data_IF_820771916964
#
_entry.id   IF_820771916964
#
_cell.length_a   1.000
_cell.length_b   1.000
_cell.length_c   1.000
_cell.angle_alpha   90.00
_cell.angle_beta   90.00
_cell.angle_gamma   90.00
#
_symmetry.space_group_name_H-M   'P 1'
#
loop_
_entity.id
_entity.type
_entity.pdbx_description
1 polymer ?
#
# COMPACT_ATOMS: atom_id res chain seq x y z
N UNK A 1 12.19 49.84 35.81
CA UNK A 1 11.56 49.09 36.15
C UNK A 1 10.46 49.93 36.16
N UNK A 2 9.55 49.79 34.97
CA UNK A 2 8.92 48.21 34.61
C UNK A 2 9.11 48.58 33.23
N UNK A 3 9.33 47.38 32.02
CA UNK A 3 8.68 48.33 30.35
C UNK A 3 7.57 46.81 30.49
N UNK A 4 6.39 47.59 29.49
CA UNK A 4 5.55 47.44 29.68
C UNK A 4 5.23 46.25 28.85
N UNK A 5 4.15 44.85 28.75
CA UNK A 5 3.88 44.03 27.98
C UNK A 5 3.23 44.47 26.67
N UNK A 6 4.19 44.29 25.19
CA UNK A 6 3.67 44.33 24.00
C UNK A 6 2.69 42.91 23.82
N UNK A 7 1.99 43.01 23.25
CA UNK A 7 1.17 42.25 22.67
C UNK A 7 1.36 40.78 21.36
N UNK A 8 1.18 40.19 22.07
CA UNK A 8 1.64 38.70 20.62
C UNK A 8 0.47 39.08 19.17
N UNK A 9 1.46 39.05 18.55
CA UNK A 9 0.52 38.83 17.06
C UNK A 9 -0.19 38.01 17.05
N UNK A 10 -1.32 37.02 17.82
CA UNK A 10 -1.72 35.71 17.37
C UNK A 10 -2.73 36.11 16.09
N UNK A 11 -2.56 35.69 15.17
CA UNK A 11 -3.39 34.87 13.95
C UNK A 11 -4.50 35.44 14.02
N UNK A 12 -5.03 36.81 13.48
CA UNK A 12 -6.27 36.85 12.43
C UNK A 12 -6.21 36.57 11.12
N UNK A 13 -7.22 35.46 11.37
CA UNK A 13 -7.77 34.62 10.42
C UNK A 13 -8.48 35.47 9.91
N UNK A 14 -8.92 35.70 7.85
CA UNK A 14 -9.55 36.57 7.39
C UNK A 14 -11.20 35.71 8.08
N UNK A 15 -11.94 36.54 8.50
CA UNK A 15 -13.34 36.65 8.48
C UNK A 15 -14.02 36.46 7.29
N UNK A 16 -14.03 35.17 6.47
CA UNK A 16 -14.12 35.46 4.81
C UNK A 16 -14.44 33.89 4.32
N UNK A 17 -15.23 33.07 4.28
CA UNK A 17 -16.17 32.01 4.30
C UNK A 17 -17.08 31.82 4.52
N UNK A 18 -18.22 32.57 4.30
CA UNK A 18 -19.68 32.09 3.49
C UNK A 18 -19.74 31.03 2.47
N UNK A 19 -19.75 29.94 3.12
CA UNK A 19 -21.59 29.13 2.96
C UNK A 19 -20.61 27.72 3.59
N UNK A 20 -21.52 26.94 3.87
CA UNK A 20 -21.93 25.67 4.32
C UNK A 20 -22.26 25.07 3.21
N UNK A 21 -22.10 25.22 1.83
CA UNK A 21 -22.32 24.43 0.11
C UNK A 21 -21.30 23.54 0.47
N UNK A 22 -22.11 21.81 0.27
CA UNK A 22 -22.02 20.66 -0.09
C UNK A 22 -20.52 21.18 -1.51
N UNK A 23 -18.73 20.71 -1.32
CA UNK A 23 -18.45 21.10 -2.13
C UNK A 23 -18.89 20.19 -3.50
N UNK A 24 -18.94 20.47 -4.81
CA UNK A 24 -19.22 20.31 -5.53
C UNK A 24 -17.50 19.72 -6.25
N UNK A 25 -17.51 17.99 -6.02
CA UNK A 25 -16.51 17.66 -6.61
C UNK A 25 -16.60 16.96 -7.99
N UNK A 26 -17.35 17.59 -8.89
CA UNK A 26 -17.48 17.63 -10.27
C UNK A 26 -17.94 18.55 -10.54
N UNK A 27 -17.14 19.11 -12.47
CA UNK A 27 -17.36 20.22 -12.77
C UNK A 27 -19.01 20.38 -12.27
N UNK A 28 -19.52 22.05 -12.80
CA UNK A 28 -20.51 22.30 -12.99
C UNK A 28 -21.31 22.08 -14.30
N UNK A 29 -22.97 21.77 -14.14
CA UNK A 29 -23.58 21.74 -15.55
C UNK A 29 -23.47 20.22 -15.75
N UNK A 30 -22.38 19.45 -15.15
CA UNK A 30 -22.91 17.59 -15.00
C UNK A 30 -24.33 17.51 -14.80
N UNK A 31 -24.75 16.41 -15.47
CA UNK A 31 -26.07 15.68 -15.29
C UNK A 31 -25.60 14.59 -14.49
N UNK A 32 -26.64 14.50 -13.41
CA UNK A 32 -26.26 12.94 -12.42
C UNK A 32 -25.43 12.13 -12.76
N UNK A 33 -25.97 11.16 -14.00
CA UNK A 33 -24.91 10.17 -14.42
C UNK A 33 -23.74 10.65 -14.59
N UNK A 34 -23.83 11.32 -15.03
CA UNK A 34 -22.39 11.99 -16.10
C UNK A 34 -21.20 12.49 -14.68
N UNK A 35 -21.89 12.90 -13.20
CA UNK A 35 -21.31 13.12 -11.75
C UNK A 35 -21.08 11.71 -11.37
N UNK A 36 -21.89 10.48 -11.05
CA UNK A 36 -21.54 9.29 -10.92
C UNK A 36 -20.43 8.48 -11.80
N UNK A 37 -20.23 8.61 -13.09
CA UNK A 37 -19.31 8.45 -14.02
C UNK A 37 -17.87 9.07 -13.26
N UNK A 38 -18.09 10.36 -12.92
CA UNK A 38 -16.95 11.27 -13.26
C UNK A 38 -16.58 10.80 -11.49
N UNK A 39 -17.31 10.52 -10.77
CA UNK A 39 -16.43 10.04 -9.51
C UNK A 39 -16.48 8.64 -9.10
N UNK A 40 -16.77 7.37 -9.69
CA UNK A 40 -15.80 6.48 -9.96
C UNK A 40 -14.72 6.54 -10.95
N UNK A 41 -14.68 6.93 -11.79
CA UNK A 41 -13.27 7.49 -12.49
C UNK A 41 -12.57 7.73 -11.50
N UNK A 42 -12.65 9.26 -11.29
CA UNK A 42 -11.62 9.24 -10.24
C UNK A 42 -11.34 8.69 -8.68
N UNK A 43 -11.79 7.85 -8.51
CA UNK A 43 -11.84 6.60 -7.49
C UNK A 43 -10.95 5.62 -7.82
N UNK A 44 -10.98 5.24 -9.47
CA UNK A 44 -10.71 4.68 -9.74
C UNK A 44 -8.73 4.66 -10.25
N UNK A 45 -8.99 6.26 -10.59
CA UNK A 45 -7.64 6.79 -10.90
C UNK A 45 -6.75 6.99 -9.50
N UNK A 46 -7.49 7.38 -8.26
CA UNK A 46 -7.08 7.03 -7.24
C UNK A 46 -5.72 5.82 -6.72
N UNK A 47 -6.66 4.85 -6.98
CA UNK A 47 -6.10 3.39 -6.63
C UNK A 47 -5.57 2.68 -7.88
N UNK A 48 -5.41 2.79 -9.14
CA UNK A 48 -5.12 2.65 -10.24
C UNK A 48 -3.42 1.75 -10.42
N UNK A 49 -2.75 2.16 -9.87
CA UNK A 49 -1.29 1.43 -9.87
C UNK A 49 -1.39 0.23 -8.56
N UNK A 50 -2.36 0.73 -7.59
CA UNK A 50 -2.36 -0.26 -6.47
C UNK A 50 -3.08 -1.99 -6.60
N UNK A 51 -4.07 -1.73 -7.86
CA UNK A 51 -4.55 -2.63 -7.85
C UNK A 51 -3.85 -3.95 -8.60
N UNK A 52 -2.59 -3.81 -8.88
CA UNK A 52 -1.48 -4.76 -9.15
C UNK A 52 -0.45 -4.85 -7.87
N UNK A 53 -0.34 -4.22 -7.38
CA UNK A 53 0.56 -3.38 -6.50
C UNK A 53 -0.13 -3.97 -5.01
N UNK A 54 -0.96 -4.03 -4.74
CA UNK A 54 -1.52 -4.33 -3.51
C UNK A 54 -2.72 -4.86 -3.69
N UNK A 55 -3.97 -4.41 -4.07
CA UNK A 55 -4.85 -5.36 -4.20
C UNK A 55 -5.28 -7.13 -4.90
N UNK A 56 -4.41 -6.93 -5.69
CA UNK A 56 -4.36 -8.18 -6.31
C UNK A 56 -3.38 -9.34 -5.53
N UNK A 57 -2.57 -8.79 -4.81
CA UNK A 57 -1.42 -9.26 -3.44
C UNK A 57 -2.38 -9.59 -2.55
N UNK A 58 -2.84 -8.62 -2.64
CA UNK A 58 -3.52 -9.17 -0.73
C UNK A 58 -4.43 -9.98 -0.98
N UNK A 59 -5.47 -9.96 -2.15
CA UNK A 59 -6.53 -11.07 -2.47
C UNK A 59 -5.72 -12.54 -2.22
N UNK A 60 -4.86 -12.65 -3.16
CA UNK A 60 -4.02 -13.96 -2.86
C UNK A 60 -3.21 -14.22 -1.33
N UNK A 61 -2.81 -13.10 -1.04
CA UNK A 61 -2.73 -13.74 0.81
C UNK A 61 -3.28 -13.91 1.51
N UNK A 62 -5.06 -13.53 1.07
CA UNK A 62 -5.77 -13.69 1.96
C UNK A 62 -6.58 -15.09 1.79
N UNK A 63 -6.37 -15.38 0.70
CA UNK A 63 -7.13 -16.59 0.34
C UNK A 63 -6.12 -18.01 0.52
N UNK A 64 -4.82 -17.37 0.59
CA UNK A 64 -3.65 -18.55 0.67
C UNK A 64 -3.98 -19.12 2.22
N UNK A 65 -4.12 -17.87 3.26
CA UNK A 65 -3.91 -17.67 4.07
C UNK A 65 -5.24 -18.55 4.93
N UNK A 66 -6.27 -18.41 4.48
CA UNK A 66 -7.55 -19.14 4.67
C UNK A 66 -7.87 -20.77 4.50
N UNK A 67 -7.27 -20.69 3.38
CA UNK A 67 -7.55 -22.27 2.65
C UNK A 67 -5.82 -23.09 3.27
N UNK A 68 -5.06 -22.16 3.99
CA UNK A 68 -3.69 -23.13 4.34
C UNK A 68 -4.27 -24.12 5.61
N UNK A 69 -3.89 -25.46 5.62
CA UNK A 69 -4.02 -26.42 6.48
C UNK A 69 -3.89 -26.05 7.47
N UNK A 70 -2.92 -25.38 8.19
CA UNK A 70 -2.79 -24.80 9.48
C UNK A 70 -4.02 -23.80 9.72
N UNK A 71 -3.92 -23.71 11.08
CA UNK A 71 -5.01 -22.04 11.53
C UNK A 71 -4.23 -21.02 11.67
N UNK A 72 -4.48 -20.28 10.60
CA UNK A 72 -3.74 -18.91 11.03
C UNK A 72 -4.53 -17.75 11.74
N UNK A 73 -5.87 -18.25 11.62
CA UNK A 73 -6.89 -17.53 12.40
C UNK A 73 -7.85 -18.59 13.08
N UNK A 74 -8.15 -17.64 14.27
CA UNK A 74 -9.42 -18.45 15.62
C UNK A 74 -10.76 -18.79 14.45
N UNK A 75 -10.96 -18.49 13.40
CA UNK A 75 -12.03 -18.72 12.60
C UNK A 75 -11.55 -20.03 11.27
N UNK A 76 -10.57 -20.86 11.86
CA UNK A 76 -10.25 -21.39 11.11
C UNK A 76 -11.06 -22.58 10.21
N UNK A 77 -11.45 -23.35 9.18
CA UNK A 77 -12.13 -24.47 8.85
C UNK A 77 -13.00 -23.98 8.30
N UNK A 78 -13.54 -23.15 7.91
CA UNK A 78 -14.31 -21.96 7.45
C UNK A 78 -14.99 -22.98 6.21
N UNK A 79 -16.31 -22.82 5.70
CA UNK A 79 -16.73 -23.60 4.70
C UNK A 79 -16.78 -22.61 3.34
N UNK A 80 -16.41 -22.99 1.98
CA UNK A 80 -16.70 -22.46 1.20
C UNK A 80 -17.71 -21.48 0.82
N UNK A 81 -18.56 -21.74 1.15
CA UNK A 81 -19.65 -20.70 1.36
C UNK A 81 -19.25 -19.49 2.45
N UNK A 82 -18.59 -19.91 3.15
CA UNK A 82 -18.49 -18.71 4.03
C UNK A 82 -17.72 -17.70 3.53
N UNK A 83 -16.25 -18.51 3.13
CA UNK A 83 -15.00 -17.67 2.09
C UNK A 83 -15.89 -16.71 1.35
N UNK A 84 -16.47 -17.80 0.49
CA UNK A 84 -17.37 -16.72 -0.79
C UNK A 84 -18.26 -15.45 -0.21
N UNK A 85 -18.58 -15.55 0.92
CA UNK A 85 -19.49 -14.36 1.65
C UNK A 85 -18.63 -13.18 2.08
N UNK A 86 -17.60 -13.50 2.80
CA UNK A 86 -16.55 -12.66 2.84
C UNK A 86 -15.65 -11.65 2.34
N UNK A 87 -15.54 -12.81 0.87
CA UNK A 87 -14.28 -11.99 0.20
C UNK A 87 -14.85 -10.97 -0.64
N UNK A 88 -16.15 -10.79 -0.63
CA UNK A 88 -16.28 -9.19 -1.49
C UNK A 88 -15.92 -8.37 -0.51
N UNK A 89 -16.64 -8.49 1.24
CA UNK A 89 -16.26 -7.47 2.23
C UNK A 89 -14.75 -7.30 2.07
N UNK A 90 -14.16 -8.41 2.00
CA UNK A 90 -12.71 -8.25 2.47
C UNK A 90 -11.59 -7.54 1.30
N UNK A 91 -12.33 -7.95 0.02
CA UNK A 91 -12.12 -6.87 -1.16
C UNK A 91 -12.13 -5.84 -0.91
N UNK A 92 -13.30 -5.14 -0.70
CA UNK A 92 -14.02 -3.93 -0.64
C UNK A 92 -13.47 -3.23 0.50
N UNK A 93 -13.28 -3.90 1.86
CA UNK A 93 -11.91 -3.15 2.69
C UNK A 93 -11.02 -2.57 2.26
N UNK A 94 -10.46 -3.58 1.46
CA UNK A 94 -8.98 -3.23 0.86
C UNK A 94 -8.86 -2.32 -0.14
N UNK A 95 -9.86 -2.06 -0.90
CA UNK A 95 -10.03 -0.99 -1.74
C UNK A 95 -10.67 0.78 -0.93
N UNK A 96 -11.26 0.49 -0.27
CA UNK A 96 -11.43 1.79 0.28
C UNK A 96 -10.48 2.40 1.77
N UNK A 97 -9.92 1.44 1.94
CA UNK A 97 -8.33 1.86 2.32
C UNK A 97 -6.98 2.46 0.99
N UNK A 98 -7.51 1.60 0.40
CA UNK A 98 -6.18 2.11 -0.56
C UNK A 98 -7.06 3.33 -1.27
N UNK A 99 -8.20 3.36 -1.37
CA UNK A 99 -8.45 5.03 -1.54
C UNK A 99 -8.30 6.03 -0.49
N UNK A 100 -8.38 5.56 0.55
CA UNK A 100 -7.67 6.64 1.76
C UNK A 100 -6.01 6.78 1.47
N UNK A 101 -5.21 6.01 1.74
CA UNK A 101 -4.32 6.03 1.08
C UNK A 101 -3.80 6.82 -0.53
N UNK A 102 -4.61 6.78 -1.33
CA UNK A 102 -3.85 7.20 -2.79
C UNK A 102 -4.64 8.90 -2.55
N UNK A 103 -5.66 8.68 -1.98
CA UNK A 103 -6.04 10.21 -1.48
C UNK A 103 -4.93 11.17 -0.68
N UNK A 104 -4.71 10.42 0.36
CA UNK A 104 -3.45 10.83 1.14
C UNK A 104 -1.98 11.12 0.40
N UNK A 105 -1.52 10.19 -0.33
CA UNK A 105 -0.40 10.33 -1.07
C UNK A 105 -0.41 11.00 -2.30
N UNK A 106 -1.22 11.67 -2.89
CA UNK A 106 -1.77 12.55 -3.81
C UNK A 106 -1.94 14.26 -3.67
N UNK A 107 -2.22 14.09 -2.35
CA UNK A 107 -3.12 15.65 -2.18
C UNK A 107 -1.83 16.75 -2.18
N UNK A 108 -0.58 16.40 -1.77
CA UNK A 108 0.22 17.59 -0.83
C UNK A 108 0.93 17.91 -2.17
N UNK A 109 1.31 19.39 -2.26
CA UNK A 109 2.13 20.13 -3.13
C UNK A 109 3.26 19.26 -4.12
N UNK A 110 4.04 18.54 -3.12
CA UNK A 110 5.82 17.94 -3.79
C UNK A 110 5.18 16.54 -4.77
N UNK A 111 3.61 16.04 -4.28
CA UNK A 111 3.10 15.06 -4.27
C UNK A 111 2.81 14.92 -6.20
N UNK A 112 1.95 16.03 -6.45
CA UNK A 112 1.61 16.61 -7.20
C UNK A 112 2.53 16.54 -8.10
N UNK A 113 3.72 17.54 -7.90
CA UNK A 113 4.67 18.02 -8.91
C UNK A 113 5.40 16.33 -9.32
N UNK A 114 5.64 15.76 -8.19
CA UNK A 114 6.25 14.22 -8.82
C UNK A 114 5.10 13.68 -9.97
N UNK A 115 3.78 13.26 -9.51
CA UNK A 115 2.54 12.51 -10.21
C UNK A 115 2.38 13.20 -11.97
N UNK A 116 2.84 14.33 -12.02
CA UNK A 116 3.24 15.46 -12.98
C UNK A 116 3.89 14.83 -13.97
N UNK A 117 5.34 14.10 -13.36
CA UNK A 117 6.19 13.53 -13.92
C UNK A 117 5.88 12.11 -14.60
N UNK A 118 5.48 11.23 -13.45
CA UNK A 118 5.30 9.99 -13.41
C UNK A 118 4.64 9.30 -13.63
N UNK A 119 2.78 9.93 -13.20
CA UNK A 119 1.65 9.59 -13.56
C UNK A 119 0.66 10.48 -13.53
N UNK A 120 0.75 11.12 -15.35
CA UNK A 120 0.28 12.23 -15.12
C UNK A 120 -1.59 12.27 -15.12
N UNK A 121 -2.12 10.77 -15.12
CA UNK A 121 -2.98 10.52 -15.10
C UNK A 121 -3.46 10.71 -13.88
N UNK A 122 -3.33 10.72 -12.27
CA UNK A 122 -3.43 10.68 -11.55
C UNK A 122 -4.76 12.14 -11.21
N UNK A 123 -5.46 11.65 -10.66
CA UNK A 123 -6.52 12.63 -9.88
C UNK A 123 -6.00 14.38 -10.42
N UNK A 124 -5.02 14.63 -9.35
CA UNK A 124 -4.85 15.85 -8.71
C UNK A 124 -3.61 16.65 -9.96
N UNK A 125 -2.61 15.28 -10.47
CA UNK A 125 -1.72 15.99 -11.63
C UNK A 125 -2.61 15.82 -13.00
N UNK A 126 -3.66 15.45 -13.25
CA UNK A 126 -4.89 15.48 -14.64
C UNK A 126 -5.64 16.34 -14.29
N UNK A 127 -5.72 17.47 -12.73
CA UNK A 127 -6.31 18.40 -12.66
C UNK A 127 -8.09 18.13 -12.52
N UNK A 128 -8.54 16.69 -12.43
CA UNK A 128 -9.96 16.24 -12.12
C UNK A 128 -10.16 17.01 -11.08
N UNK A 129 -9.34 17.04 -9.23
CA UNK A 129 -9.50 17.70 -8.34
C UNK A 129 -8.43 18.78 -7.79
N UNK A 130 -8.87 19.70 -6.97
CA UNK A 130 -7.79 20.54 -6.60
C UNK A 130 -7.37 19.89 -5.09
N UNK A 131 -6.34 20.13 -4.65
CA UNK A 131 -5.60 19.37 -3.11
C UNK A 131 -6.64 19.63 -2.23
N UNK A 132 -7.26 21.05 -2.29
CA UNK A 132 -8.46 21.16 -1.06
C UNK A 132 -9.39 20.69 -1.15
N UNK A 133 -10.28 20.20 -2.44
CA UNK A 133 -11.42 19.02 -2.66
C UNK A 133 -10.44 17.80 -2.39
N UNK A 134 -10.26 17.45 -2.73
CA UNK A 134 -8.77 15.87 -2.56
C UNK A 134 -8.59 15.85 -0.39
N UNK A 135 -7.86 16.91 0.26
CA UNK A 135 -8.19 16.99 1.50
C UNK A 135 -9.56 16.95 2.04
N UNK A 136 -10.74 17.67 1.60
CA UNK A 136 -12.16 17.23 1.99
C UNK A 136 -12.96 16.39 2.13
N UNK A 137 -12.26 15.27 0.66
CA UNK A 137 -12.48 13.96 0.54
C UNK A 137 -11.81 12.98 1.74
N UNK A 138 -10.49 13.50 1.94
CA UNK A 138 -9.83 12.43 2.74
C UNK A 138 -10.91 12.58 3.99
N UNK A 139 -11.13 14.03 4.96
CA UNK A 139 -11.56 13.89 6.18
C UNK A 139 -13.32 13.31 6.20
N UNK A 140 -13.61 12.78 4.70
CA UNK A 140 -15.01 11.96 4.99
C UNK A 140 -14.28 10.30 4.29
N UNK A 141 -13.43 10.22 3.83
CA UNK A 141 -12.79 8.92 3.63
C UNK A 141 -12.49 7.68 4.83
N UNK A 142 -11.66 8.62 5.42
CA UNK A 142 -11.43 8.35 6.97
C UNK A 142 -12.41 7.98 8.30
N UNK A 143 -13.10 8.81 8.46
CA UNK A 143 -13.98 8.44 9.28
C UNK A 143 -15.23 6.85 8.64
N UNK A 144 -15.16 6.91 7.29
CA UNK A 144 -15.44 6.24 6.89
C UNK A 144 -15.23 4.16 6.87
N UNK A 145 -13.67 4.76 6.78
CA UNK A 145 -13.23 3.73 6.91
C UNK A 145 -13.11 2.76 8.03
N UNK A 146 -13.01 3.91 9.16
CA UNK A 146 -13.04 3.18 10.43
C UNK A 146 -14.69 3.09 10.87
N UNK A 147 -15.65 3.55 10.57
CA UNK A 147 -16.91 3.30 10.39
C UNK A 147 -17.08 2.04 9.85
N UNK A 148 -16.66 1.57 8.87
CA UNK A 148 -16.66 0.40 8.15
C UNK A 148 -16.03 -0.73 8.40
N UNK A 149 -15.02 -0.64 9.55
CA UNK A 149 -13.86 -1.69 9.68
C UNK A 149 -14.42 -1.88 11.43
N UNK A 150 -15.23 -0.77 12.24
CA UNK A 150 -16.19 -1.09 13.62
C UNK A 150 -17.28 -2.21 12.93
N UNK A 151 -18.07 -1.40 12.01
CA UNK A 151 -18.94 -2.82 11.41
C UNK A 151 -19.20 -3.45 11.41
N UNK A 152 -17.88 -4.04 10.66
CA UNK A 152 -17.41 -5.51 10.17
C UNK A 152 -17.12 -6.61 11.13
N UNK A 153 -16.72 -5.63 12.44
CA UNK A 153 -16.62 -6.17 13.89
C UNK A 153 -14.85 -6.76 13.81
N UNK A 154 -14.01 -6.25 12.79
CA UNK A 154 -12.72 -6.56 12.66
C UNK A 154 -12.17 -5.87 11.12
N UNK A 155 -11.14 -5.69 11.62
CA UNK A 155 -10.11 -5.16 11.07
C UNK A 155 -9.80 -3.57 11.80
N UNK A 156 -10.37 -3.29 12.66
CA UNK A 156 -10.31 -2.02 13.46
C UNK A 156 -8.92 -1.36 13.79
N UNK A 157 -8.19 -2.49 14.44
CA UNK A 157 -7.11 -1.95 14.49
C UNK A 157 -6.10 -2.25 13.53
N UNK A 158 -6.28 -2.90 12.28
CA UNK A 158 -5.40 -2.29 11.21
C UNK A 158 -5.93 -0.98 11.13
N UNK A 159 -6.81 -0.70 10.56
CA UNK A 159 -7.27 0.66 10.02
C UNK A 159 -6.41 1.71 10.70
N UNK A 160 -6.93 2.03 12.09
CA UNK A 160 -6.25 2.79 12.90
C UNK A 160 -4.69 2.73 12.91
N UNK A 161 -4.17 1.71 12.92
CA UNK A 161 -2.60 1.52 12.62
C UNK A 161 -2.27 2.75 11.13
N UNK A 162 -2.99 1.54 10.02
CA UNK A 162 -2.72 1.90 8.95
C UNK A 162 -2.84 3.59 8.82
N UNK A 163 -4.02 4.44 9.40
CA UNK A 163 -4.46 5.75 9.37
C UNK A 163 -3.63 6.39 9.68
N UNK A 164 -2.94 5.67 11.37
CA UNK A 164 -2.00 6.92 11.68
C UNK A 164 -0.61 6.57 11.03
N UNK A 165 0.22 6.13 10.67
CA UNK A 165 1.13 5.12 10.10
C UNK A 165 0.99 6.66 8.36
N UNK A 166 -0.33 6.32 7.70
CA UNK A 166 -0.57 7.29 6.81
C UNK A 166 -0.16 9.22 6.92
N UNK A 167 -0.82 8.79 8.15
CA UNK A 167 -0.50 10.90 9.15
C UNK A 167 0.76 10.90 9.14
N UNK A 168 1.03 9.30 9.76
CA UNK A 168 2.46 10.32 10.02
C UNK A 168 4.00 9.94 8.97
N UNK A 169 3.34 9.13 7.28
CA UNK A 169 3.99 9.13 5.98
C UNK A 169 4.01 11.03 5.67
N UNK A 170 2.68 11.01 5.51
CA UNK A 170 2.30 12.28 4.92
C UNK A 170 2.66 13.66 5.19
N UNK A 171 1.54 13.80 6.40
CA UNK A 171 1.35 15.01 6.93
C UNK A 171 2.39 15.52 8.18
N UNK A 172 3.31 14.17 8.74
CA UNK A 172 4.53 14.46 9.93
C UNK A 172 5.34 14.79 9.09
N UNK A 173 5.35 14.38 7.16
CA UNK A 173 6.60 14.22 6.61
C UNK A 173 7.98 13.41 6.87
N UNK A 174 7.33 12.05 7.78
CA UNK A 174 7.42 10.56 8.29
C UNK A 174 8.35 10.15 6.84
N UNK A 175 7.58 10.67 5.63
CA UNK A 175 8.31 9.93 4.67
C UNK A 175 10.15 10.59 4.32
N UNK A 176 10.61 11.54 4.68
CA UNK A 176 11.45 12.43 4.49
C UNK A 176 12.21 12.65 5.45
N UNK A 177 12.03 11.98 6.52
CA UNK A 177 13.45 11.62 7.39
C UNK A 177 14.89 10.65 6.62
N UNK A 178 14.36 9.54 6.77
CA UNK A 178 15.59 9.18 6.16
C UNK A 178 14.81 7.62 5.80
N UNK A 179 15.52 7.03 4.59
CA UNK A 179 15.27 5.23 3.97
C UNK A 179 14.82 4.72 5.02
N UNK A 180 15.27 4.53 6.09
CA UNK A 180 14.55 3.07 6.90
C UNK A 180 13.56 3.24 7.49
N UNK A 181 13.01 5.26 8.11
CA UNK A 181 11.98 5.60 8.74
C UNK A 181 11.06 5.68 7.55
N UNK A 182 11.11 5.86 6.65
CA UNK A 182 10.25 5.97 5.27
C UNK A 182 9.83 4.62 5.03
N UNK A 183 11.15 3.56 4.88
CA UNK A 183 10.58 2.05 4.50
C UNK A 183 9.96 1.52 5.75
N UNK A 184 10.06 2.05 6.99
CA UNK A 184 9.27 1.21 7.95
C UNK A 184 7.81 1.35 8.23
N UNK A 185 7.86 2.57 8.11
CA UNK A 185 6.39 3.32 7.78
C UNK A 185 5.27 2.45 6.67
N UNK A 186 6.25 2.49 5.54
CA UNK A 186 5.38 2.00 4.39
C UNK A 186 5.29 0.72 4.89
N UNK A 187 6.08 -0.09 5.26
CA UNK A 187 6.16 -1.45 5.70
C UNK A 187 4.75 -2.22 6.75
N UNK A 188 4.85 -0.89 7.57
CA UNK A 188 4.00 -0.91 8.62
C UNK A 188 2.32 -0.91 7.93
N UNK A 189 2.36 0.24 6.95
CA UNK A 189 0.87 0.01 5.99
C UNK A 189 0.77 -1.09 5.34
N UNK A 190 1.68 -1.51 4.60
CA UNK A 190 1.51 -2.91 4.06
C UNK A 190 1.23 -4.04 4.58
N UNK A 191 1.44 -4.01 6.10
CA UNK A 191 1.30 -4.99 7.44
C UNK A 191 -0.54 -5.14 7.68
N UNK A 192 -0.53 -3.41 7.80
CA UNK A 192 -2.19 -3.48 7.79
C UNK A 192 -3.17 -4.24 7.02
N UNK A 193 -2.85 -3.60 6.24
CA UNK A 193 -3.45 -4.52 4.63
C UNK A 193 -3.72 -5.98 4.67
N UNK A 194 -2.35 -7.24 4.82
CA UNK A 194 -2.66 -8.46 5.22
C UNK A 194 -2.94 -8.75 6.61
N UNK A 195 -2.98 -7.81 7.69
CA UNK A 195 -3.66 -8.76 9.24
C UNK A 195 -4.77 -8.03 8.80
N UNK A 196 -5.82 -6.73 8.36
CA UNK A 196 -6.92 -6.02 8.38
C UNK A 196 -7.67 -6.72 7.55
N UNK A 197 -7.72 -6.98 6.22
CA UNK A 197 -8.02 -8.06 4.81
C UNK A 197 -8.13 -9.61 5.20
N UNK A 198 -7.30 -10.28 6.06
CA UNK A 198 -7.26 -10.94 6.60
C UNK A 198 -8.60 -11.71 7.96
N UNK A 199 -8.51 -10.66 8.63
CA UNK A 199 -9.62 -10.45 9.51
C UNK A 199 -10.80 -10.19 9.07
N UNK A 200 -10.96 -9.75 8.36
CA UNK A 200 -12.63 -9.44 7.22
C UNK A 200 -12.62 -10.58 6.61
N UNK A 201 -11.92 -11.40 6.71
CA UNK A 201 -12.16 -12.59 5.75
C UNK A 201 -12.55 -13.58 6.02
N UNK A 202 -12.02 -13.72 7.25
CA UNK A 202 -12.06 -14.83 8.27
C UNK A 202 -13.02 -14.38 9.19
N UNK A 203 -13.30 -13.20 9.69
CA UNK A 203 -14.44 -12.83 10.64
C UNK A 203 -13.83 -13.14 12.01
N UNK A 204 -12.09 -13.13 12.04
CA UNK A 204 -11.55 -13.94 13.36
C UNK A 204 -10.31 -13.45 13.81
N UNK A 205 -10.09 -13.29 14.80
CA UNK A 205 -8.79 -12.75 15.07
C UNK A 205 -7.61 -13.53 14.52
N UNK A 206 -6.60 -12.61 14.04
CA UNK A 206 -5.70 -13.52 13.60
C UNK A 206 -4.59 -14.35 14.72
N UNK A 207 -3.83 -15.34 14.14
CA UNK A 207 -3.02 -15.97 15.60
C UNK A 207 -2.16 -15.85 15.52
N UNK A 208 -0.80 -16.13 16.57
CA UNK A 208 0.49 -15.84 16.34
C UNK A 208 1.17 -16.19 15.43
N UNK A 209 0.60 -17.14 14.14
CA UNK A 209 1.59 -17.94 13.33
C UNK A 209 1.60 -17.42 12.62
N UNK A 210 0.20 -16.14 11.79
CA UNK A 210 -0.35 -15.29 11.15
C UNK A 210 0.16 -13.84 11.25
N UNK A 211 0.69 -13.69 11.75
CA UNK A 211 1.44 -12.64 12.90
C UNK A 211 2.89 -12.64 12.24
N UNK A 212 3.60 -13.74 12.77
CA UNK A 212 4.58 -14.27 12.51
C UNK A 212 4.88 -14.63 10.83
N UNK A 213 4.10 -14.88 9.79
CA UNK A 213 3.97 -14.59 8.70
C UNK A 213 3.77 -13.21 8.25
N UNK A 214 3.05 -12.48 8.37
CA UNK A 214 2.72 -11.00 8.05
C UNK A 214 3.66 -10.47 7.94
N UNK A 215 4.76 -10.98 9.11
CA UNK A 215 6.46 -9.83 9.43
C UNK A 215 7.39 -10.57 9.19
N UNK A 216 7.22 -11.85 8.29
CA UNK A 216 8.07 -12.31 7.49
C UNK A 216 8.09 -11.60 5.97
N UNK A 217 6.78 -11.47 5.72
CA UNK A 217 6.51 -11.14 4.04
C UNK A 217 6.66 -9.52 4.45
N UNK A 218 6.26 -8.63 5.30
CA UNK A 218 6.37 -6.98 5.68
C UNK A 218 7.64 -7.27 5.94
N UNK A 219 9.24 -8.13 6.42
CA UNK A 219 10.51 -7.98 6.09
C UNK A 219 11.08 -8.41 4.68
N UNK A 220 10.19 -9.06 4.09
CA UNK A 220 10.94 -9.31 2.19
C UNK A 220 10.57 -8.10 1.50
N UNK A 221 9.25 -7.62 2.27
CA UNK A 221 8.91 -6.35 1.27
C UNK A 221 9.80 -5.00 1.56
N UNK A 222 10.16 -4.93 3.44
CA UNK A 222 11.07 -3.74 3.71
C UNK A 222 12.41 -3.69 2.86
N UNK A 223 13.01 -4.91 2.68
CA UNK A 223 14.13 -5.25 2.07
C UNK A 223 14.33 -5.43 0.27
N UNK A 224 12.82 -5.41 -0.16
CA UNK A 224 13.17 -5.26 -1.62
C UNK A 224 12.13 -4.64 -2.28
N UNK A 225 11.28 -4.07 -1.91
CA UNK A 225 10.36 -2.50 -2.07
C UNK A 225 10.80 -1.73 -2.80
N UNK A 226 12.28 -1.35 -3.19
CA UNK A 226 13.43 -0.88 -3.81
C UNK A 226 13.09 -1.37 -5.57
N UNK A 227 12.95 -2.31 -5.76
CA UNK A 227 12.43 -2.99 -6.80
C UNK A 227 11.42 -1.77 -7.94
N UNK A 228 10.60 -1.17 -6.76
CA UNK A 228 9.62 -0.03 -7.30
C UNK A 228 10.39 0.95 -7.70
N UNK A 229 11.41 1.70 -7.24
CA UNK A 229 12.26 2.69 -6.89
C UNK A 229 13.23 2.87 -8.45
N UNK A 230 13.64 1.59 -9.14
CA UNK A 230 14.13 2.08 -10.32
C UNK A 230 13.27 2.51 -11.19
N UNK A 231 12.06 2.23 -11.99
CA UNK A 231 11.52 2.79 -12.75
C UNK A 231 11.25 4.34 -12.42
N UNK A 232 10.70 4.64 -11.33
CA UNK A 232 10.57 5.99 -10.62
C UNK A 232 11.80 7.17 -10.26
N UNK A 233 12.97 6.70 -10.77
CA UNK A 233 13.86 7.25 -9.82
C UNK A 233 14.08 8.81 -10.92
N UNK A 234 13.67 8.92 -12.06
CA UNK A 234 13.48 10.73 -12.08
C UNK A 234 12.24 11.10 -11.12
N UNK A 235 11.34 11.20 -11.48
CA UNK A 235 10.91 11.61 -10.61
C UNK A 235 11.22 12.10 -8.76
N UNK A 236 11.62 10.79 -8.32
CA UNK A 236 12.21 11.02 -7.08
C UNK A 236 13.17 12.05 -7.10
N UNK A 237 14.14 11.85 -7.81
CA UNK A 237 15.19 13.04 -8.34
C UNK A 237 14.17 14.33 -8.05
N UNK A 238 13.07 14.57 -8.83
CA UNK A 238 12.68 15.78 -9.46
C UNK A 238 11.77 16.46 -7.79
N UNK A 239 11.33 15.23 -6.83
CA UNK A 239 11.47 15.46 -5.84
C UNK A 239 12.21 15.66 -4.31
N UNK A 240 13.38 15.47 -4.64
CA UNK A 240 14.74 15.30 -3.81
C UNK A 240 14.49 14.30 -2.72
N UNK A 241 13.61 12.93 -3.36
CA UNK A 241 13.76 11.62 -2.57
C UNK A 241 14.99 10.98 -2.23
N UNK A 242 15.22 10.86 -1.12
CA UNK A 242 15.93 9.91 -0.73
C UNK A 242 16.20 8.53 -0.82
N UNK A 243 15.83 7.64 -2.17
CA UNK A 243 15.59 6.16 -2.14
C UNK A 243 17.18 5.79 -2.56
N UNK A 244 17.24 4.31 -2.49
CA UNK A 244 18.38 3.93 -2.19
C UNK A 244 19.06 3.84 -3.26
N UNK A 245 18.95 3.56 -4.91
CA UNK A 245 19.39 3.73 -5.42
C UNK A 245 19.64 5.06 -5.87
N UNK A 246 19.52 6.55 -5.59
CA UNK A 246 19.79 7.77 -5.23
C UNK A 246 20.84 8.04 -4.30
N UNK A 247 20.71 7.23 -2.97
CA UNK A 247 21.66 7.44 -1.61
C UNK A 247 22.70 6.49 -2.13
N UNK A 248 23.32 5.27 -2.02
CA UNK A 248 23.73 4.42 -2.22
C UNK A 248 24.49 3.92 -3.69
N UNK A 249 23.98 4.76 -4.62
CA UNK A 249 24.08 4.28 -5.96
C UNK A 249 23.23 3.25 -6.47
N UNK A 250 22.98 2.99 -7.89
CA UNK A 250 22.45 2.07 -8.53
C UNK A 250 23.20 0.43 -8.15
N UNK A 251 24.40 0.35 -8.43
CA UNK A 251 24.78 -1.26 -8.39
C UNK A 251 24.60 -1.43 -7.08
N UNK A 252 25.10 -0.41 -5.90
CA UNK A 252 24.63 -1.46 -4.53
C UNK A 252 23.10 -1.58 -4.19
N UNK A 253 22.07 -0.99 -4.72
CA UNK A 253 20.66 -0.84 -4.82
C UNK A 253 20.07 -2.32 -5.61
N UNK A 254 21.28 -2.80 -6.88
CA UNK A 254 20.78 -3.90 -7.63
C UNK A 254 21.55 -4.53 -6.99
N UNK A 255 22.37 -4.62 -6.21
CA UNK A 255 22.91 -6.19 -5.17
C UNK A 255 22.87 -6.27 -4.08
N UNK A 256 21.96 -5.85 -3.53
CA UNK A 256 21.53 -5.64 -2.21
C UNK A 256 19.92 -6.25 -2.81
N UNK A 257 19.36 -5.63 -3.20
CA UNK A 257 17.83 -5.98 -4.06
C UNK A 257 18.42 -7.68 -4.25
N UNK A 258 18.81 -8.05 -5.18
CA UNK A 258 19.26 -9.26 -5.70
C UNK A 258 19.31 -9.89 -4.73
N UNK A 259 20.59 -9.94 -3.69
CA UNK A 259 20.75 -10.98 -2.13
C UNK A 259 19.42 -11.10 -1.78
N UNK A 260 18.75 -9.94 -1.28
CA UNK A 260 17.22 -10.14 -0.44
C UNK A 260 16.47 -10.93 -0.98
N UNK A 261 16.22 -10.62 -2.47
CA UNK A 261 14.63 -11.82 -3.15
C UNK A 261 15.48 -13.33 -3.08
N UNK A 262 17.16 -13.50 -3.10
CA UNK A 262 17.37 -15.16 -3.24
C UNK A 262 16.83 -15.22 -1.79
N UNK A 263 17.37 -14.64 -0.84
CA UNK A 263 17.50 -14.97 0.70
C UNK A 263 15.88 -15.21 1.06
N UNK A 264 14.65 -14.54 0.52
CA UNK A 264 13.81 -14.60 0.94
C UNK A 264 13.16 -15.54 0.28
N UNK A 265 13.19 -15.96 -1.19
CA UNK A 265 12.83 -17.13 -1.74
C UNK A 265 13.23 -18.18 -1.13
N UNK A 266 14.10 -18.19 -0.24
CA UNK A 266 14.92 -19.66 0.45
C UNK A 266 13.55 -19.20 2.00
N UNK A 267 13.98 -18.68 2.80
CA UNK A 267 13.90 -18.52 4.23
C UNK A 267 11.66 -18.46 3.88
N UNK A 268 10.96 -17.98 3.01
CA UNK A 268 9.55 -17.73 2.99
C UNK A 268 9.42 -19.44 2.75
N UNK A 269 9.73 -20.57 1.83
CA UNK A 269 9.41 -21.61 1.75
C UNK A 269 9.65 -22.73 3.23
N UNK A 270 10.92 -22.29 3.66
CA UNK A 270 11.82 -22.81 4.93
C UNK A 270 10.66 -22.31 6.07
N UNK A 271 9.76 -21.41 6.38
CA UNK A 271 9.43 -20.90 7.42
C UNK A 271 7.55 -21.51 6.81
N UNK A 272 7.00 -22.05 6.36
CA UNK A 272 6.35 -23.21 5.94
C UNK A 272 6.86 -24.49 5.79
N UNK A 273 7.91 -24.85 6.02
CA UNK A 273 8.62 -25.99 6.07
C UNK A 273 8.44 -26.97 4.94
N UNK A 274 8.13 -26.45 3.99
CA UNK A 274 7.54 -26.32 2.34
C UNK A 274 8.43 -28.09 1.67
N UNK A 275 7.84 -29.08 1.08
CA UNK A 275 9.30 -29.91 0.68
C UNK A 275 9.78 -28.82 -0.91
N UNK A 276 11.62 -29.40 -0.96
CA UNK A 276 11.68 -28.88 -2.28
C UNK A 276 10.97 -28.56 -3.42
N UNK A 277 10.03 -29.33 -3.73
CA UNK A 277 9.45 -29.14 -5.35
C UNK A 277 8.42 -27.55 -5.18
N UNK A 278 8.35 -27.26 -3.92
CA UNK A 278 7.46 -26.26 -4.24
C UNK A 278 8.88 -24.62 -4.03
N UNK A 279 9.78 -24.63 -3.72
CA UNK A 279 10.77 -24.27 -3.61
C UNK A 279 11.08 -23.38 -5.52
N UNK A 280 10.65 -24.79 -6.36
CA UNK A 280 10.98 -24.28 -7.70
C UNK A 280 10.49 -22.82 -8.27
N UNK A 281 9.23 -22.57 -7.79
CA UNK A 281 8.33 -21.35 -7.91
C UNK A 281 9.10 -20.08 -7.43
N UNK A 282 9.41 -19.55 -5.94
CA UNK A 282 9.74 -19.08 -5.64
C UNK A 282 11.48 -18.57 -6.07
N UNK A 283 11.84 -19.57 -6.05
CA UNK A 283 13.56 -19.50 -6.38
C UNK A 283 13.95 -19.30 -7.76
N UNK A 284 12.96 -20.38 -8.97
CA UNK A 284 12.77 -19.36 -10.38
C UNK A 284 12.81 -18.19 -10.19
N UNK A 285 11.65 -17.27 -9.66
CA UNK A 285 11.33 -16.12 -10.34
C UNK A 285 12.36 -15.35 -10.05
N UNK A 286 12.66 -15.52 -8.22
CA UNK A 286 13.46 -14.79 -7.32
C UNK A 286 15.13 -14.90 -8.25
N UNK A 287 15.35 -16.21 -8.60
CA UNK A 287 16.56 -16.00 -9.48
C UNK A 287 16.67 -15.17 -10.82
N UNK A 288 15.50 -15.39 -11.32
CA UNK A 288 15.25 -14.61 -12.73
C UNK A 288 15.17 -13.04 -12.45
N UNK A 289 14.60 -12.36 -11.63
CA UNK A 289 14.46 -11.34 -11.30
C UNK A 289 15.56 -10.78 -10.61
N UNK A 290 16.14 -11.46 -9.59
CA UNK A 290 17.57 -11.10 -9.08
C UNK A 290 18.47 -10.98 -10.64
N UNK A 291 18.97 -11.98 -11.66
CA UNK A 291 19.46 -12.03 -12.63
C UNK A 291 19.46 -10.82 -13.43
N UNK A 292 18.15 -10.33 -14.07
CA UNK A 292 17.82 -9.14 -14.79
C UNK A 292 18.10 -7.97 -13.87
N UNK A 293 17.86 -7.76 -12.71
CA UNK A 293 18.06 -6.90 -11.80
C UNK A 293 19.57 -6.33 -12.25
N UNK A 294 20.56 -7.58 -12.34
CA UNK A 294 21.93 -7.14 -11.74
C UNK A 294 22.32 -6.76 -13.61
N UNK A 295 22.18 -7.86 -14.54
CA UNK A 295 22.81 -8.34 -15.73
C UNK A 295 21.90 -7.06 -16.93
N UNK A 296 20.52 -6.55 -16.67
CA UNK A 296 20.19 -5.27 -17.52
C UNK A 296 19.96 -4.10 -16.67
N UNK A 297 20.33 -3.46 -17.24
CA UNK A 297 20.16 -1.97 -16.77
C UNK A 297 20.13 -0.49 -17.48
N UNK A 298 18.45 -0.51 -17.70
CA UNK A 298 17.59 -0.04 -18.89
C UNK A 298 16.06 -0.06 -18.23
N UNK A 299 15.58 1.33 -18.64
CA UNK A 299 14.44 1.48 -18.12
C UNK A 299 13.26 0.66 -18.42
N UNK A 300 13.10 0.04 -19.94
CA UNK A 300 12.64 -0.90 -19.89
C UNK A 300 12.53 -2.20 -18.91
N UNK A 301 13.75 -2.75 -19.10
CA UNK A 301 14.55 -4.14 -17.98
C UNK A 301 13.47 -3.51 -16.15
N UNK A 302 13.75 -2.31 -15.86
CA UNK A 302 13.48 -1.83 -14.75
C UNK A 302 12.01 -2.24 -14.58
N UNK A 303 11.20 -1.71 -15.53
CA UNK A 303 9.75 -1.72 -15.50
C UNK A 303 9.67 -3.31 -15.37
N UNK A 304 10.54 -4.16 -16.38
CA UNK A 304 10.25 -5.40 -16.26
C UNK A 304 10.68 -5.96 -14.30
N UNK A 305 11.64 -5.69 -14.23
CA UNK A 305 11.97 -6.21 -12.89
C UNK A 305 10.97 -5.95 -11.81
N UNK A 306 10.47 -4.41 -11.67
CA UNK A 306 8.92 -3.99 -10.98
C UNK A 306 8.05 -4.81 -11.12
N UNK A 307 7.47 -5.40 -12.62
CA UNK A 307 7.00 -6.35 -12.66
C UNK A 307 6.89 -7.93 -11.87
N UNK A 308 7.96 -8.43 -12.00
CA UNK A 308 8.98 -9.33 -11.79
C UNK A 308 8.86 -9.49 -10.45
N UNK A 309 8.87 -8.46 -9.33
CA UNK A 309 8.63 -8.35 -7.85
C UNK A 309 7.72 -8.47 -7.49
N UNK A 310 6.23 -7.76 -8.35
CA UNK A 310 4.81 -8.36 -8.20
C UNK A 310 4.55 -9.73 -8.04
N UNK A 311 5.73 -10.06 -9.13
CA UNK A 311 4.43 -11.64 -9.31
C UNK A 311 5.54 -12.68 -8.07
N UNK A 312 6.77 -12.49 -7.62
CA UNK A 312 7.44 -13.24 -7.14
C UNK A 312 6.65 -13.14 -6.18
N UNK A 313 6.16 -11.39 -5.04
CA UNK A 313 5.59 -11.74 -4.09
C UNK A 313 4.85 -12.13 -4.08
N UNK A 314 3.53 -12.24 -5.12
CA UNK A 314 2.39 -13.08 -5.28
C UNK A 314 2.48 -14.74 -5.08
N UNK A 315 3.51 -14.90 -5.53
CA UNK A 315 4.27 -16.48 -5.80
C UNK A 315 4.20 -17.10 -4.04
N UNK A 316 5.10 -15.88 -3.11
CA UNK A 316 5.07 -16.38 -2.07
C UNK A 316 4.15 -16.15 -0.95
N UNK A 317 3.23 -15.12 -1.18
CA UNK A 317 2.04 -15.41 -0.74
C UNK A 317 0.86 -16.33 -1.38
N UNK A 318 1.30 -17.18 -2.40
CA UNK A 318 0.55 -18.72 -2.19
C UNK A 318 1.30 -19.78 -1.63
N UNK A 319 2.70 -19.50 -0.56
CA UNK A 319 3.15 -20.87 0.27
C UNK A 319 2.17 -21.26 1.17
N UNK A 320 1.42 -20.49 1.98
CA UNK A 320 0.69 -21.50 3.25
C UNK A 320 -0.45 -22.22 2.50
N UNK A 321 -0.86 -22.07 1.18
CA UNK A 321 -1.93 -23.00 0.58
C UNK A 321 -1.43 -24.44 -0.09
N UNK A 322 -0.01 -24.45 0.15
CA UNK A 322 1.00 -25.81 -0.59
C UNK A 322 1.01 -26.58 0.56
N UNK A 323 0.90 -26.14 2.18
CA UNK A 323 1.10 -26.72 2.93
C UNK A 323 -0.59 -27.90 2.82
N UNK A 324 -1.24 -27.71 2.35
CA UNK A 324 -2.48 -28.57 1.93
C UNK A 324 -2.13 -30.23 1.59
N UNK A 325 -1.21 -29.31 0.32
CA UNK A 325 -0.56 -30.62 -0.73
C UNK A 325 0.90 -31.58 0.02
N UNK A 326 0.89 -31.21 1.03
CA UNK A 326 2.13 -32.30 1.88
C UNK A 326 2.26 -33.63 1.90
N UNK A 327 0.40 -34.08 1.72
CA UNK A 327 0.02 -35.25 1.87
C UNK A 327 1.02 -36.46 1.14
#
# INVERSE_FOLDING_TARGET
MAAGIEGSPLLEKPLGASSSGLVKLAPEGMKPFQQAVFHLKTLYLFTKSDIKTVLAPQIIFILSAVLCREPLTAGHGQTALEIARRLPLAVFWIWLHLVVCGISNQRLESSIIEDELNKPWRPLAAKRLTAGQAQRLLLAAVPLAVGVSAALGCGLLPTLSMTTLLWMYNDLDGSSIDIWARNAINTGGIMCFSAGSLAVLSGAALLPRSWAWIAVTGAAIATTVQALDFPDMEGDRARGRKTIPLLYGEKVARGGLAVAVLVWSAACPMFWGLRPVFWVAPVGVGGLMAALTVLRRNEKSDDVVAKLWCLWMSVLYVLPLLTAWEA
#
